data_IF_070766536805
#
_entry.id   IF_070766536805
#
_cell.length_a   1.000
_cell.length_b   1.000
_cell.length_c   1.000
_cell.angle_alpha   90.00
_cell.angle_beta   90.00
_cell.angle_gamma   90.00
#
_symmetry.space_group_name_H-M   'P 1'
#
loop_
_entity.id
_entity.type
_entity.pdbx_description
1 polymer ?
#
# COMPACT_ATOMS: atom_id res chain seq x y z
N UNK A 1 20.74 11.82 11.76
CA UNK A 1 20.62 11.25 10.88
C UNK A 1 19.46 10.34 11.41
N UNK A 2 18.09 10.67 11.24
CA UNK A 2 16.89 10.06 11.81
C UNK A 2 16.93 8.12 11.05
N UNK A 3 16.21 7.23 12.08
CA UNK A 3 16.32 5.98 11.18
C UNK A 3 15.15 5.88 10.12
N UNK A 4 15.29 5.61 9.70
CA UNK A 4 14.37 5.08 8.15
C UNK A 4 12.94 4.34 8.30
N UNK A 5 12.26 4.54 7.57
CA UNK A 5 11.25 3.66 7.82
C UNK A 5 10.85 1.81 7.59
N UNK A 6 12.43 1.21 6.63
CA UNK A 6 12.68 0.22 6.84
C UNK A 6 13.44 0.01 7.75
N UNK A 7 14.17 0.70 8.34
CA UNK A 7 15.00 0.37 9.89
C UNK A 7 13.98 0.25 11.12
N UNK A 8 13.16 1.03 11.21
CA UNK A 8 12.02 1.17 12.47
C UNK A 8 10.62 -0.55 11.75
N UNK A 9 10.59 -0.40 11.02
CA UNK A 9 10.05 -1.40 10.82
C UNK A 9 10.76 -2.58 11.45
N UNK A 10 11.87 -2.80 10.97
CA UNK A 10 12.79 -3.89 11.41
C UNK A 10 13.02 -3.92 12.52
N UNK A 11 13.23 -3.04 13.37
CA UNK A 11 13.98 -3.11 14.75
C UNK A 11 12.27 -3.34 15.74
N UNK A 12 11.27 -2.90 14.97
CA UNK A 12 10.23 -3.22 15.56
C UNK A 12 10.08 -5.02 15.83
N UNK A 13 9.81 -5.29 14.22
CA UNK A 13 10.32 -7.00 14.42
C UNK A 13 11.09 -7.47 15.21
N UNK A 14 12.15 -7.10 15.20
CA UNK A 14 13.36 -7.59 16.55
C UNK A 14 12.97 -7.25 18.04
N UNK A 15 11.72 -6.71 18.18
CA UNK A 15 11.16 -6.37 19.25
C UNK A 15 9.98 -7.38 19.91
N UNK A 16 9.38 -7.41 18.93
CA UNK A 16 8.09 -8.35 19.19
C UNK A 16 8.03 -9.38 18.58
N UNK A 17 8.95 -9.51 17.40
CA UNK A 17 8.59 -10.67 16.61
C UNK A 17 7.78 -10.02 15.42
N UNK A 18 8.03 -11.20 14.31
CA UNK A 18 7.36 -11.18 13.18
C UNK A 18 5.76 -11.21 12.42
N UNK A 19 5.82 -12.23 13.74
CA UNK A 19 4.35 -12.63 13.79
C UNK A 19 3.51 -11.64 14.26
N UNK A 20 3.79 -11.58 15.55
CA UNK A 20 2.97 -10.04 15.96
C UNK A 20 2.89 -8.90 15.33
N UNK A 21 4.34 -8.52 14.70
CA UNK A 21 4.08 -7.10 14.49
C UNK A 21 3.10 -7.38 12.98
N UNK A 22 3.16 -8.04 12.47
CA UNK A 22 2.51 -8.10 11.23
C UNK A 22 0.85 -8.32 12.32
N UNK A 23 0.45 -8.77 13.16
CA UNK A 23 -0.81 -8.98 13.22
C UNK A 23 -1.57 -7.28 13.82
N UNK A 24 -0.59 -7.00 14.22
CA UNK A 24 -0.63 -5.40 15.01
C UNK A 24 -1.01 -4.32 13.57
N UNK A 25 -0.23 -4.60 12.96
CA UNK A 25 -0.41 -3.58 11.78
C UNK A 25 -1.22 -4.18 10.66
N UNK A 26 -2.03 -5.33 10.83
CA UNK A 26 -3.08 -6.22 10.21
C UNK A 26 -4.72 -5.76 11.33
N UNK A 27 -4.32 -5.52 12.15
CA UNK A 27 -5.25 -5.06 13.10
C UNK A 27 -5.63 -2.90 12.72
N UNK A 28 -4.50 -2.78 12.70
CA UNK A 28 -4.95 -1.34 12.11
C UNK A 28 -5.10 -0.98 10.91
N UNK A 29 -4.77 -1.52 9.95
CA UNK A 29 -5.73 -1.82 8.63
C UNK A 29 -6.87 -1.98 8.59
N UNK A 30 -7.44 -2.96 9.51
CA UNK A 30 -8.60 -3.32 9.56
C UNK A 30 -9.52 -2.49 10.61
N UNK A 31 -9.04 -1.40 10.48
CA UNK A 31 -9.70 -0.10 11.42
C UNK A 31 -9.56 -0.26 12.78
N UNK A 32 -8.60 -0.77 13.12
CA UNK A 32 -8.31 -0.87 14.94
C UNK A 32 -8.02 0.60 15.71
N UNK A 33 -8.43 0.67 16.55
CA UNK A 33 -8.07 1.82 17.33
C UNK A 33 -6.82 2.41 17.30
N UNK A 34 -6.13 2.80 16.89
CA UNK A 34 -5.11 3.43 16.84
C UNK A 34 -4.12 3.80 18.34
N UNK A 35 -4.95 4.40 18.63
CA UNK A 35 -4.84 5.28 20.51
C UNK A 35 -4.78 4.08 22.05
N UNK A 36 -5.07 2.80 21.01
CA UNK A 36 -5.07 2.01 21.53
C UNK A 36 -3.40 1.24 21.46
N UNK A 37 -3.19 1.35 20.38
CA UNK A 37 -1.82 1.57 19.50
C UNK A 37 -0.61 2.08 19.37
N UNK A 38 -0.58 3.45 20.39
CA UNK A 38 0.27 4.25 20.83
C UNK A 38 1.87 3.76 20.75
N UNK A 39 2.17 2.99 21.54
CA UNK A 39 3.83 2.64 22.29
C UNK A 39 3.88 1.95 21.12
N UNK A 40 3.02 1.04 20.01
CA UNK A 40 3.73 0.00 18.61
C UNK A 40 3.77 1.23 18.05
N UNK A 41 3.03 2.21 17.02
CA UNK A 41 3.42 3.38 16.39
C UNK A 41 4.49 4.06 16.72
N UNK A 42 5.02 4.54 18.06
CA UNK A 42 6.03 4.54 18.08
C UNK A 42 7.32 4.33 17.46
N UNK A 43 7.31 2.63 17.89
CA UNK A 43 8.22 2.14 17.38
C UNK A 43 8.29 1.81 15.97
N UNK A 44 7.11 1.82 15.26
CA UNK A 44 7.00 1.60 14.23
C UNK A 44 7.09 2.45 12.94
N UNK A 45 7.08 4.15 13.14
CA UNK A 45 6.30 4.56 12.86
C UNK A 45 7.77 6.03 12.87
N UNK A 46 8.38 6.16 14.42
CA UNK A 46 9.15 6.94 15.07
C UNK A 46 8.39 7.42 16.06
N UNK A 47 8.93 8.12 17.22
CA UNK A 47 8.16 8.46 18.08
C UNK A 47 7.73 10.34 17.94
N UNK A 48 8.02 10.87 16.89
CA UNK A 48 7.37 12.43 16.39
C UNK A 48 6.35 11.96 16.46
N UNK A 49 5.87 11.34 14.94
CA UNK A 49 4.94 10.78 14.71
C UNK A 49 3.58 9.86 15.36
N UNK A 50 3.89 9.52 16.54
CA UNK A 50 3.12 8.71 17.27
C UNK A 50 2.97 9.67 18.64
N UNK A 51 3.88 10.52 18.32
CA UNK A 51 3.43 11.52 20.03
C UNK A 51 2.48 12.58 19.78
N UNK A 52 2.22 13.13 18.38
CA UNK A 52 0.96 13.81 18.12
C UNK A 52 -0.45 13.10 18.51
N UNK A 53 -0.20 11.51 18.44
CA UNK A 53 -1.62 11.17 19.44
C UNK A 53 -2.02 10.64 20.49
N UNK A 54 -1.14 11.22 21.24
CA UNK A 54 -0.96 11.84 22.49
C UNK A 54 -1.24 13.46 23.40
N UNK A 55 -1.62 14.37 22.47
CA UNK A 55 -1.53 15.34 22.39
C UNK A 55 -2.58 15.98 21.93
N UNK A 56 -3.54 15.27 20.79
CA UNK A 56 -4.36 15.36 19.94
C UNK A 56 -5.55 14.54 19.51
N UNK A 57 -6.72 15.26 19.69
CA UNK A 57 -7.76 13.84 19.02
C UNK A 57 -7.77 13.61 17.42
N UNK A 58 -8.47 12.83 17.39
CA UNK A 58 -9.29 12.75 15.30
C UNK A 58 -10.18 13.98 15.36
N UNK A 59 -11.02 15.02 16.12
CA UNK A 59 -11.60 15.96 15.89
C UNK A 59 -10.77 17.30 15.47
N UNK A 60 -9.65 17.09 16.55
CA UNK A 60 -8.44 18.26 16.49
C UNK A 60 -7.89 18.03 14.86
N UNK A 61 -7.40 16.43 14.48
CA UNK A 61 -6.97 16.43 13.18
C UNK A 61 -6.96 15.03 12.89
N UNK A 62 -8.31 14.99 12.12
CA UNK A 62 -8.89 13.86 10.78
C UNK A 62 -7.87 12.55 10.63
N UNK A 63 -6.48 13.07 10.21
CA UNK A 63 -5.62 12.32 9.77
C UNK A 63 -4.91 11.39 10.81
N UNK A 64 -5.31 11.91 12.19
CA UNK A 64 -4.24 10.83 13.04
C UNK A 64 -5.48 9.46 12.67
N UNK A 65 -6.41 9.74 12.17
CA UNK A 65 -6.86 8.20 11.99
C UNK A 65 -6.40 7.21 10.93
N UNK A 66 -6.25 7.53 9.57
CA UNK A 66 -5.90 7.51 8.63
C UNK A 66 -3.78 7.22 8.39
N UNK A 67 -3.37 7.74 9.33
CA UNK A 67 -1.85 7.48 9.08
C UNK A 67 -1.09 6.43 9.85
N UNK A 68 -1.75 5.98 10.88
CA UNK A 68 -1.66 4.55 11.45
C UNK A 68 -1.45 3.66 10.62
N UNK A 69 -2.88 3.49 9.64
CA UNK A 69 -2.90 2.62 8.71
C UNK A 69 -1.64 2.65 7.42
N UNK A 70 -1.51 3.83 7.21
CA UNK A 70 -0.56 4.12 6.46
C UNK A 70 0.83 4.04 6.52
N UNK A 71 1.30 3.75 8.74
CA UNK A 71 2.82 3.01 8.33
C UNK A 71 2.30 1.91 8.88
N UNK A 72 1.12 1.16 9.23
CA UNK A 72 1.13 -0.24 9.39
C UNK A 72 1.35 -0.82 7.80
N UNK A 73 0.62 -0.28 6.73
CA UNK A 73 0.98 -0.86 5.04
C UNK A 73 2.65 -0.56 4.91
N UNK A 74 3.25 0.20 5.07
CA UNK A 74 4.32 0.67 5.21
C UNK A 74 4.88 -0.30 5.24
N UNK A 75 4.99 -0.68 6.68
CA UNK A 75 6.11 -1.83 7.70
C UNK A 75 5.77 -3.08 6.97
N UNK A 76 4.51 -2.97 6.80
CA UNK A 76 4.41 -4.58 5.49
C UNK A 76 4.91 -5.06 4.77
N UNK A 77 5.55 -3.62 3.51
CA UNK A 77 6.96 -3.46 3.14
C UNK A 77 7.84 -4.41 3.30
N UNK A 78 8.15 -4.37 4.47
CA UNK A 78 9.72 -4.77 5.61
C UNK A 78 9.70 -5.75 6.07
N UNK A 79 8.50 -6.13 6.42
CA UNK A 79 8.26 -6.99 7.64
C UNK A 79 7.05 -7.50 6.96
N UNK A 80 7.08 -9.30 6.98
CA UNK A 80 6.04 -9.63 6.18
C UNK A 80 5.37 -11.57 6.63
N UNK A 81 4.34 -11.48 6.81
CA UNK A 81 3.96 -12.86 6.70
C UNK A 81 2.29 -12.90 5.85
N UNK A 82 2.29 -13.64 5.49
CA UNK A 82 1.12 -14.03 4.35
C UNK A 82 -0.15 -13.96 4.61
N UNK A 83 -0.23 -14.24 6.32
CA UNK A 83 -1.31 -13.81 6.92
C UNK A 83 -2.16 -12.31 7.30
N UNK A 84 -0.94 -11.48 6.22
CA UNK A 84 -1.52 -10.01 6.07
C UNK A 84 -1.98 -10.19 4.56
N UNK A 85 -2.29 -11.07 4.02
CA UNK A 85 -2.54 -10.82 2.34
C UNK A 85 -3.96 -10.39 2.55
N UNK A 86 -5.40 -10.81 3.44
CA UNK A 86 -6.92 -10.89 3.52
C UNK A 86 -6.53 -9.02 4.08
N UNK A 87 -6.08 -8.78 4.43
CA UNK A 87 -6.22 -7.30 5.00
C UNK A 87 -5.29 -6.07 4.29
N UNK A 88 -4.26 -6.56 3.36
CA UNK A 88 -3.69 -5.96 2.50
C UNK A 88 -4.33 -5.21 0.83
N UNK A 89 -5.48 -6.76 0.79
CA UNK A 89 -6.36 -6.78 -0.37
C UNK A 89 -6.89 -5.79 0.16
N UNK A 90 -8.26 -5.54 1.10
CA UNK A 90 -9.06 -4.98 1.73
C UNK A 90 -8.71 -3.80 1.58
N UNK A 91 -7.68 -3.27 1.95
CA UNK A 91 -6.92 -1.51 1.92
C UNK A 91 -6.87 -1.39 0.68
N UNK A 92 -6.67 -1.80 -0.26
CA UNK A 92 -7.14 -1.72 -1.75
C UNK A 92 -7.84 -0.27 -2.00
N UNK A 93 -9.27 -1.01 -1.10
CA UNK A 93 -10.89 -0.19 -1.13
C UNK A 93 -10.53 1.05 0.21
N UNK A 94 -9.54 1.04 0.90
CA UNK A 94 -9.86 2.08 2.30
C UNK A 94 -10.00 3.68 1.79
N UNK A 95 -10.79 3.91 2.45
CA UNK A 95 -11.17 6.08 2.02
C UNK A 95 -10.07 6.64 2.18
N UNK A 96 -8.85 6.41 2.55
CA UNK A 96 -8.05 7.32 2.53
C UNK A 96 -6.88 6.96 1.38
N UNK A 97 -6.62 7.61 0.32
CA UNK A 97 -6.29 7.49 -0.81
C UNK A 97 -4.44 6.85 -0.44
N UNK A 98 -4.19 7.68 0.68
CA UNK A 98 -2.43 7.22 1.24
C UNK A 98 -2.74 5.80 1.68
N UNK A 99 -3.33 4.93 2.25
CA UNK A 99 -3.40 3.62 2.43
C UNK A 99 -3.90 2.73 1.10
N UNK A 100 -4.87 3.10 0.52
CA UNK A 100 -4.57 2.87 -1.16
C UNK A 100 -3.26 2.66 -1.97
N UNK A 101 -2.54 3.97 -1.69
CA UNK A 101 -1.28 3.90 -2.10
C UNK A 101 -0.21 2.80 -2.00
N UNK A 102 -0.62 3.04 -0.43
CA UNK A 102 0.50 2.08 0.04
C UNK A 102 0.27 0.76 0.05
N UNK A 103 -1.10 0.22 -0.27
CA UNK A 103 -1.51 -1.32 0.22
C UNK A 103 -1.35 -1.58 -1.96
N UNK A 104 -1.45 -0.71 -2.46
CA UNK A 104 -0.40 -1.26 -3.92
C UNK A 104 0.96 -1.56 -3.99
N UNK A 105 1.69 -0.88 -2.86
CA UNK A 105 3.26 -1.01 -3.17
C UNK A 105 3.64 -2.47 -2.19
N UNK A 106 2.55 -2.80 -0.97
CA UNK A 106 2.91 -3.84 -0.63
C UNK A 106 2.35 -4.95 -1.28
N UNK A 107 1.66 -4.81 -2.34
CA UNK A 107 0.92 -5.61 -3.34
C UNK A 107 2.31 -6.27 -4.16
N UNK A 108 3.35 -5.03 -4.79
CA UNK A 108 4.31 -4.97 -5.70
C UNK A 108 5.07 -5.71 -4.83
N UNK A 109 5.73 -5.13 -3.68
CA UNK A 109 6.59 -5.73 -2.79
C UNK A 109 6.62 -7.58 -2.43
N UNK A 110 5.37 -8.02 -2.18
CA UNK A 110 5.33 -9.51 -1.69
C UNK A 110 4.26 -10.13 -3.95
N UNK A 111 4.64 -9.40 -4.36
CA UNK A 111 4.09 -10.17 -5.74
C UNK A 111 2.61 -10.79 -5.54
N UNK A 112 1.29 -10.33 -4.26
CA UNK A 112 0.16 -10.53 -4.60
C UNK A 112 -1.06 -10.66 -5.71
N UNK A 113 -1.17 -11.75 -6.25
CA UNK A 113 -1.30 -12.41 -7.76
C UNK A 113 -2.94 -12.14 -7.37
N UNK A 114 -3.29 -12.16 -5.96
CA UNK A 114 -4.66 -12.38 -5.85
C UNK A 114 -5.49 -10.90 -6.02
N UNK A 115 -4.26 -9.44 -6.31
CA UNK A 115 -4.59 -8.20 -6.25
C UNK A 115 -5.12 -8.14 -7.44
N UNK A 116 -5.03 -8.46 -8.57
CA UNK A 116 -5.48 -8.27 -10.08
C UNK A 116 -6.62 -7.76 -10.54
N UNK A 117 -7.87 -8.36 -10.01
CA UNK A 117 -8.81 -7.50 -10.24
C UNK A 117 -9.37 -6.67 -9.23
N UNK A 118 -8.64 -6.37 -8.11
CA UNK A 118 -8.79 -5.65 -7.13
C UNK A 118 -8.53 -3.81 -7.28
N UNK A 119 -7.06 -4.20 -7.99
CA UNK A 119 -6.67 -3.07 -8.70
C UNK A 119 -7.08 -2.48 -10.11
N UNK A 120 -7.75 -3.01 -10.42
CA UNK A 120 -8.17 -2.41 -11.90
C UNK A 120 -9.39 -0.97 -11.80
N UNK A 121 -9.92 -1.56 -10.35
CA UNK A 121 -11.12 0.43 -10.05
C UNK A 121 -10.16 1.29 -10.32
N UNK A 122 -9.01 0.90 -9.04
CA UNK A 122 -7.96 2.16 -8.46
C UNK A 122 -7.32 2.72 -10.14
N UNK A 123 -7.09 2.12 -11.24
CA UNK A 123 -7.17 2.90 -12.65
C UNK A 123 -7.43 4.34 -12.99
N UNK A 124 -8.99 4.34 -12.18
CA UNK A 124 -10.19 5.42 -12.34
C UNK A 124 -9.73 6.06 -10.86
N UNK A 125 -8.95 5.61 -10.04
CA UNK A 125 -8.77 6.46 -8.85
C UNK A 125 -8.88 8.12 -8.86
N UNK A 126 -9.49 9.10 -8.28
CA UNK A 126 -9.28 10.40 -8.63
C UNK A 126 -8.16 10.90 -7.97
N UNK A 127 -7.17 9.64 -7.36
CA UNK A 127 -5.78 10.52 -6.80
C UNK A 127 -5.16 10.00 -7.62
N UNK A 128 -4.22 10.70 -8.55
CA UNK A 128 -3.08 10.62 -9.74
C UNK A 128 -1.80 9.64 -9.61
N UNK A 129 -1.45 9.70 -8.09
CA UNK A 129 -0.64 8.63 -7.39
C UNK A 129 -1.15 7.55 -6.93
N UNK A 130 -2.34 7.21 -6.78
CA UNK A 130 -3.20 5.79 -6.36
C UNK A 130 -3.37 5.35 -7.87
N UNK A 131 -3.51 5.94 -9.19
CA UNK A 131 -3.58 5.60 -10.44
C UNK A 131 -2.35 4.88 -10.78
N UNK A 132 -1.03 5.51 -10.58
CA UNK A 132 0.11 5.28 -10.95
C UNK A 132 0.24 3.84 -9.82
N UNK A 133 -0.01 4.27 -8.61
CA UNK A 133 0.71 2.61 -8.36
C UNK A 133 -0.11 1.60 -8.23
N UNK A 134 -1.88 1.70 -9.00
CA UNK A 134 -2.41 0.70 -9.61
C UNK A 134 -1.78 0.10 -10.64
N UNK A 135 -1.25 1.17 -11.80
CA UNK A 135 -1.03 0.62 -12.86
C UNK A 135 0.51 -0.53 -12.78
N UNK A 136 1.41 0.26 -12.02
CA UNK A 136 2.30 -0.33 -11.57
C UNK A 136 2.17 -1.62 -11.02
N UNK A 137 1.72 -1.88 -10.02
CA UNK A 137 0.86 -2.71 -9.72
C UNK A 137 0.53 -4.33 -9.96
N UNK A 138 -0.59 -3.90 -11.24
CA UNK A 138 -0.78 -4.49 -12.27
C UNK A 138 0.44 -5.13 -13.55
N UNK A 139 1.18 -4.20 -13.62
CA UNK A 139 2.61 -4.72 -14.49
C UNK A 139 3.63 -5.45 -13.68
N UNK A 140 2.82 -5.90 -12.28
CA UNK A 140 3.69 -7.05 -11.69
C UNK A 140 3.02 -8.13 -11.36
N UNK A 141 1.61 -8.08 -11.18
CA UNK A 141 0.76 -8.77 -10.98
C UNK A 141 -0.54 -9.49 -11.37
N UNK A 142 -1.08 -8.52 -12.79
CA UNK A 142 -2.16 -8.63 -13.00
C UNK A 142 -1.69 -9.86 -14.63
N UNK A 143 -2.70 -10.28 -14.95
CA UNK A 143 -2.67 -11.07 -16.13
C UNK A 143 -3.27 -10.60 -17.32
N UNK A 144 -3.40 -11.51 -18.43
CA UNK A 144 -3.49 -10.91 -19.56
C UNK A 144 -4.73 -10.16 -19.45
N UNK A 145 -5.99 -10.43 -18.71
CA UNK A 145 -7.11 -9.94 -18.76
C UNK A 145 -7.31 -8.77 -17.87
N UNK A 146 -5.91 -8.01 -17.86
CA UNK A 146 -6.03 -6.62 -17.25
C UNK A 146 -5.39 -5.58 -17.81
N UNK A 147 -4.92 -6.66 -19.20
CA UNK A 147 -4.26 -5.50 -20.20
C UNK A 147 -4.99 -4.15 -21.02
N UNK A 148 -6.85 -4.54 -21.37
CA UNK A 148 -7.70 -3.48 -21.66
C UNK A 148 -7.53 -2.02 -20.83
N UNK A 149 -7.80 -2.34 -19.27
CA UNK A 149 -8.20 -1.15 -18.36
C UNK A 149 -6.50 -0.25 -18.24
N UNK A 150 -5.34 -1.38 -18.54
CA UNK A 150 -4.17 -0.56 -18.27
C UNK A 150 -3.62 0.15 -19.43
N UNK A 151 -4.23 -0.24 -20.70
CA UNK A 151 -4.25 0.20 -22.11
C UNK A 151 -4.68 1.27 -22.16
N UNK A 152 -6.09 1.51 -21.35
CA UNK A 152 -7.12 2.82 -21.22
C UNK A 152 -5.93 4.01 -20.81
N UNK A 153 -5.52 3.12 -19.51
CA UNK A 153 -4.32 4.50 -18.54
C UNK A 153 -3.08 5.05 -18.93
N UNK A 154 -2.89 4.76 -20.34
CA UNK A 154 -1.72 5.46 -21.05
C UNK A 154 -2.30 6.57 -21.71
N UNK A 155 -3.69 6.57 -21.76
CA UNK A 155 -3.88 8.22 -21.82
C UNK A 155 -4.62 8.71 -21.17
N UNK A 156 -4.33 8.47 -19.90
CA UNK A 156 -4.61 9.48 -18.46
C UNK A 156 -3.96 10.53 -19.03
N UNK A 157 -4.60 11.78 -18.10
CA UNK A 157 -3.78 13.19 -18.45
C UNK A 157 -2.71 13.37 -18.01
N UNK A 158 -2.56 12.91 -16.24
CA UNK A 158 -1.40 12.88 -15.35
C UNK A 158 0.10 11.55 -16.42
N UNK A 159 1.00 12.87 -16.77
CA UNK A 159 1.77 12.41 -17.29
C UNK A 159 2.63 10.80 -16.72
N UNK A 160 2.94 11.51 -15.19
CA UNK A 160 3.31 9.77 -14.70
C UNK A 160 2.32 8.62 -14.73
N UNK A 161 1.08 9.14 -14.38
CA UNK A 161 0.20 7.81 -14.55
C UNK A 161 0.22 7.52 -15.88
N UNK A 162 0.25 7.56 -17.02
CA UNK A 162 0.31 7.27 -18.48
C UNK A 162 1.79 6.47 -18.54
N UNK A 163 3.34 7.41 -18.64
CA UNK A 163 4.24 6.60 -18.17
C UNK A 163 3.91 5.26 -17.81
N UNK A 164 3.30 5.57 -16.40
CA UNK A 164 3.52 4.34 -15.53
C UNK A 164 2.44 2.98 -16.23
N UNK A 165 1.21 3.05 -17.20
CA UNK A 165 0.72 1.92 -17.41
C UNK A 165 1.17 1.97 -18.59
N UNK A 166 2.12 2.93 -19.37
CA UNK A 166 2.98 2.04 -20.59
C UNK A 166 4.14 1.18 -19.90
N UNK A 167 4.55 1.31 -19.44
CA UNK A 167 5.52 0.72 -18.57
C UNK A 167 5.26 -0.82 -17.96
N UNK A 168 3.94 -0.66 -17.27
CA UNK A 168 3.32 -1.66 -16.84
C UNK A 168 2.58 -2.57 -17.82
N UNK A 169 2.31 -2.26 -18.82
CA UNK A 169 1.82 -2.95 -20.50
C UNK A 169 3.30 -3.57 -20.95
N UNK A 170 4.10 -2.81 -20.71
CA UNK A 170 5.38 -3.64 -20.96
C UNK A 170 5.68 -4.39 -20.70
N UNK A 171 6.11 -4.39 -19.36
CA UNK A 171 6.33 -5.41 -17.99
C UNK A 171 5.78 -6.57 -18.47
N UNK A 172 3.98 -6.39 -18.58
CA UNK A 172 2.74 -7.38 -18.06
C UNK A 172 3.42 -8.63 -19.47
N UNK A 173 3.57 -8.09 -20.78
CA UNK A 173 4.07 -8.10 -22.20
C UNK A 173 4.83 -9.34 -22.10
N UNK A 174 5.96 -8.33 -21.33
CA UNK A 174 7.30 -9.56 -21.49
C UNK A 174 6.94 -11.15 -20.19
N UNK A 175 6.07 -10.27 -19.37
CA UNK A 175 5.79 -11.21 -17.98
C UNK A 175 5.31 -12.73 -18.93
N UNK A 176 4.28 -12.55 -19.45
CA UNK A 176 3.11 -13.36 -20.21
C UNK A 176 3.53 -13.77 -21.82
N UNK A 177 4.79 -13.35 -22.40
CA UNK A 177 5.60 -13.99 -23.62
C UNK A 177 4.09 -13.44 -24.43
N UNK A 178 3.38 -12.31 -24.39
CA UNK A 178 2.97 -11.86 -25.62
C UNK A 178 2.42 -10.71 -25.80
N UNK A 179 2.16 -9.89 -26.66
CA UNK A 179 1.98 -8.75 -27.19
C UNK A 179 0.69 -8.09 -26.77
N UNK A 180 0.63 -7.46 -25.55
CA UNK A 180 -0.49 -6.70 -25.54
C UNK A 180 -0.74 -5.07 -25.35
N UNK A 181 -0.65 -4.99 -26.67
CA UNK A 181 -0.21 -3.50 -26.92
C UNK A 181 -2.01 -3.34 -28.02
N UNK A 182 -2.38 -4.24 -28.30
CA UNK A 182 -3.33 -4.16 -28.94
C UNK A 182 -4.30 -4.44 -28.44
#
# INVERSE_FOLDING_TARGET
MGETPAELARATARRLGVDETVARCVALLRHGDPFAEVEFLVWLADESAASEMRLRTPEDDPSLLYWPRVWAARALVYVWDDAAIPAVLDALGDDAWRVREMAAKVVIAHQLGAAGDLLVPLLSDPVPRVRAAAARALGVVGEAEHAPPLRKATADEEAQVSTRAEAALRTLSKRLDRDLFD
#
